data_IF_700204343796
#
_entry.id   IF_700204343796
#
_cell.length_a   1.000
_cell.length_b   1.000
_cell.length_c   1.000
_cell.angle_alpha   90.00
_cell.angle_beta   90.00
_cell.angle_gamma   90.00
#
_symmetry.space_group_name_H-M   'P 1'
#
loop_
_entity.id
_entity.type
_entity.pdbx_description
1 polymer ?
#
# COMPACT_ATOMS: atom_id res chain seq x y z
N UNK A 1 -2.27 -9.75 7.30
CA UNK A 1 -1.61 -9.08 8.42
C UNK A 1 -0.32 -8.92 8.28
N UNK A 2 0.16 -7.36 8.74
CA UNK A 2 1.50 -7.28 9.05
C UNK A 2 1.63 -6.21 10.34
N UNK A 3 2.44 -6.73 11.52
CA UNK A 3 2.71 -6.20 12.60
C UNK A 3 4.64 -5.60 12.86
N UNK A 4 4.43 -4.30 13.41
CA UNK A 4 5.67 -4.07 13.29
C UNK A 4 6.40 -4.78 15.09
N UNK A 5 7.43 -5.23 14.51
CA UNK A 5 8.10 -6.10 15.75
C UNK A 5 8.52 -5.18 17.16
N UNK A 6 9.30 -3.73 16.67
CA UNK A 6 10.19 -3.31 17.54
C UNK A 6 8.94 -2.61 18.93
N UNK A 7 7.99 -2.04 18.80
CA UNK A 7 7.10 -1.54 19.76
C UNK A 7 6.01 -2.23 20.46
N UNK A 8 6.48 -3.98 19.74
CA UNK A 8 5.51 -5.06 20.06
C UNK A 8 5.19 -5.24 21.47
N UNK A 9 6.23 -5.31 22.44
CA UNK A 9 6.24 -5.44 24.10
C UNK A 9 6.02 -4.04 25.00
N UNK A 10 5.80 -3.34 24.10
CA UNK A 10 4.90 -1.75 24.44
C UNK A 10 3.61 -1.94 24.34
N UNK A 11 3.03 -1.90 25.68
CA UNK A 11 1.44 -2.00 25.96
C UNK A 11 0.67 -0.29 25.24
N UNK A 12 1.91 0.43 24.94
CA UNK A 12 1.28 1.74 24.50
C UNK A 12 0.38 1.98 23.07
N UNK A 13 1.01 1.09 22.21
CA UNK A 13 0.67 0.96 21.08
C UNK A 13 -0.08 -0.38 20.52
N UNK A 14 -0.46 -0.26 19.59
CA UNK A 14 -1.01 -1.63 18.50
C UNK A 14 -0.02 -1.58 17.59
N UNK A 15 0.86 -2.03 17.36
CA UNK A 15 1.70 -1.99 15.97
C UNK A 15 1.17 -3.02 14.84
N UNK A 16 -0.08 -2.54 14.21
CA UNK A 16 -0.32 -3.56 13.08
C UNK A 16 -0.81 -1.94 11.98
N UNK A 17 0.26 -2.96 11.29
CA UNK A 17 0.67 -1.52 10.12
C UNK A 17 -0.27 -2.53 8.80
N UNK A 18 -0.54 -3.33 8.91
CA UNK A 18 -1.71 -3.65 7.37
C UNK A 18 -2.81 -4.71 7.74
N UNK A 19 -4.20 -4.75 7.40
CA UNK A 19 -4.99 -6.04 7.40
C UNK A 19 -5.62 -6.45 6.07
N UNK A 20 -5.33 -7.11 5.76
CA UNK A 20 -5.98 -7.73 4.37
C UNK A 20 -6.99 -9.05 4.39
N UNK A 21 -8.25 -8.53 3.68
CA UNK A 21 -9.13 -9.64 3.86
C UNK A 21 -9.13 -10.57 3.04
N UNK A 22 -8.77 -11.84 3.16
CA UNK A 22 -8.63 -13.23 2.58
C UNK A 22 -9.93 -13.61 1.82
N UNK A 23 -9.80 -13.65 0.66
CA UNK A 23 -11.16 -14.36 -0.09
C UNK A 23 -11.86 -14.84 0.87
N UNK A 24 -11.35 -16.58 1.54
CA UNK A 24 -11.64 -17.80 2.43
C UNK A 24 -12.70 -18.08 1.66
N UNK A 25 -12.79 -18.44 0.15
CA UNK A 25 -14.34 -18.83 -0.82
C UNK A 25 -14.28 -20.81 0.17
N UNK A 26 -13.60 -21.64 0.66
CA UNK A 26 -13.48 -22.85 1.09
C UNK A 26 -12.50 -23.13 2.47
N UNK A 27 -13.18 -23.76 2.95
CA UNK A 27 -12.79 -23.95 4.59
C UNK A 27 -12.65 -25.83 4.46
N UNK A 28 -11.90 -26.37 5.45
CA UNK A 28 -12.05 -27.67 5.78
C UNK A 28 -12.27 -28.01 7.09
N UNK A 29 -13.21 -28.68 7.23
CA UNK A 29 -14.56 -29.41 8.22
C UNK A 29 -14.12 -31.12 8.58
N UNK A 30 -14.49 -31.24 9.93
CA UNK A 30 -14.49 -32.71 10.11
C UNK A 30 -15.69 -33.07 9.96
N UNK A 31 -16.07 -34.14 9.36
CA UNK A 31 -16.36 -35.12 8.48
C UNK A 31 -17.27 -35.66 9.71
N UNK A 32 -18.69 -35.60 9.53
CA UNK A 32 -20.15 -36.02 10.72
C UNK A 32 -20.17 -37.64 10.57
N UNK A 33 -19.23 -38.19 9.55
CA UNK A 33 -19.87 -39.80 9.69
C UNK A 33 -18.55 -40.65 10.12
N UNK A 34 -18.26 -40.96 11.31
CA UNK A 34 -17.35 -42.69 11.81
C UNK A 34 -15.97 -42.73 11.31
N UNK A 35 -15.37 -42.06 10.57
CA UNK A 35 -14.02 -42.23 10.35
C UNK A 35 -13.44 -41.11 10.45
N UNK A 36 -11.99 -40.84 10.94
CA UNK A 36 -10.98 -39.45 10.59
C UNK A 36 -11.24 -38.97 9.45
N UNK A 37 -11.89 -38.28 8.76
CA UNK A 37 -12.18 -37.43 7.57
C UNK A 37 -12.09 -36.28 7.86
N UNK A 38 -11.50 -35.46 6.91
CA UNK A 38 -11.96 -34.23 6.33
C UNK A 38 -12.75 -33.97 5.40
N UNK A 39 -13.66 -32.92 5.37
CA UNK A 39 -14.31 -32.61 4.31
C UNK A 39 -14.20 -31.00 3.73
N UNK A 40 -14.16 -31.07 2.34
CA UNK A 40 -13.58 -29.36 2.17
C UNK A 40 -14.90 -28.55 1.85
N UNK A 41 -15.41 -27.73 2.06
CA UNK A 41 -16.82 -27.36 2.09
C UNK A 41 -16.51 -25.89 1.80
N UNK A 42 -17.96 -24.70 1.06
CA UNK A 42 -17.68 -23.32 1.04
C UNK A 42 -18.08 -23.19 2.11
N UNK A 43 -17.22 -21.80 2.37
CA UNK A 43 -17.18 -21.00 3.43
C UNK A 43 -18.62 -19.54 3.61
N UNK A 44 -19.29 -19.38 4.02
CA UNK A 44 -20.56 -18.65 4.18
C UNK A 44 -20.19 -17.45 3.97
N UNK A 45 -21.10 -16.93 3.33
CA UNK A 45 -21.09 -15.17 3.09
C UNK A 45 -20.68 -14.03 4.39
N UNK A 46 -20.66 -14.29 5.42
CA UNK A 46 -20.34 -13.98 7.05
C UNK A 46 -19.21 -14.03 6.60
N UNK A 47 -18.64 -15.56 6.57
CA UNK A 47 -17.39 -15.80 7.33
C UNK A 47 -16.31 -14.94 6.34
N UNK A 48 -16.29 -15.19 4.63
CA UNK A 48 -16.15 -14.16 3.83
C UNK A 48 -15.76 -12.63 3.84
N UNK A 49 -16.79 -12.11 4.36
CA UNK A 49 -16.54 -10.98 4.62
C UNK A 49 -15.99 -10.05 5.86
N UNK A 50 -15.55 -11.01 7.11
CA UNK A 50 -14.89 -11.04 8.08
C UNK A 50 -13.31 -11.25 8.19
N UNK A 51 -13.02 -10.61 8.87
CA UNK A 51 -11.38 -10.92 9.41
C UNK A 51 -11.18 -12.18 10.29
N UNK A 52 -10.30 -12.99 10.51
CA UNK A 52 -10.07 -14.23 10.99
C UNK A 52 -10.24 -14.50 12.63
N UNK A 53 -8.86 -13.18 12.34
CA UNK A 53 -8.66 -12.79 13.85
C UNK A 53 -8.84 -11.72 13.92
N UNK A 54 -9.09 -10.98 15.48
CA UNK A 54 -9.08 -9.94 16.20
C UNK A 54 -7.57 -9.35 16.02
N UNK A 55 -7.71 -7.78 16.47
CA UNK A 55 -6.39 -6.99 17.15
C UNK A 55 -5.19 -7.81 17.82
N UNK A 56 -6.11 -8.23 18.83
CA UNK A 56 -5.79 -8.89 20.23
C UNK A 56 -4.88 -10.38 20.01
N UNK A 57 -5.60 -10.99 18.90
CA UNK A 57 -5.12 -12.32 18.67
C UNK A 57 -4.02 -11.92 17.68
N UNK A 58 -3.72 -11.11 16.78
CA UNK A 58 -2.75 -10.76 15.90
C UNK A 58 -2.09 -10.48 17.12
N UNK A 59 -2.00 -9.21 17.72
CA UNK A 59 -0.52 -8.94 18.40
C UNK A 59 -0.67 -9.98 19.55
N UNK A 60 -0.68 -11.37 19.81
CA UNK A 60 -0.69 -12.27 20.17
C UNK A 60 0.40 -13.14 20.17
N UNK A 61 -0.14 -13.55 18.57
CA UNK A 61 0.72 -14.72 17.94
C UNK A 61 1.96 -13.54 16.94
N UNK A 62 2.17 -11.93 17.31
CA UNK A 62 3.26 -11.48 16.50
C UNK A 62 4.41 -11.35 17.71
N UNK A 63 3.62 -11.70 18.84
CA UNK A 63 4.60 -11.71 20.30
C UNK A 63 5.55 -13.21 20.09
N UNK A 64 4.22 -14.12 19.78
CA UNK A 64 4.89 -15.39 19.96
C UNK A 64 6.14 -15.66 18.88
N UNK A 65 5.42 -14.99 17.94
CA UNK A 65 6.92 -15.07 16.39
C UNK A 65 7.65 -14.46 16.93
N UNK A 66 7.86 -13.31 17.21
CA UNK A 66 8.58 -12.73 18.09
C UNK A 66 10.05 -13.58 18.91
N UNK A 67 8.76 -14.34 20.00
CA UNK A 67 9.82 -15.16 20.76
C UNK A 67 10.67 -16.10 20.45
N UNK A 68 9.81 -16.98 19.48
CA UNK A 68 10.09 -18.33 18.61
C UNK A 68 11.82 -17.65 17.85
N UNK A 69 11.50 -16.29 16.96
CA UNK A 69 12.82 -16.20 15.93
C UNK A 69 13.78 -16.00 16.77
N UNK A 70 13.35 -15.09 18.59
CA UNK A 70 14.74 -14.90 19.14
C UNK A 70 15.41 -15.86 19.50
N UNK A 71 14.41 -16.64 20.10
CA UNK A 71 15.03 -18.58 20.61
C UNK A 71 15.85 -19.04 20.03
N UNK A 72 15.29 -19.27 18.13
CA UNK A 72 16.24 -19.81 17.55
C UNK A 72 17.54 -19.02 17.00
N UNK A 73 17.48 -17.75 16.69
CA UNK A 73 18.43 -16.70 16.65
C UNK A 73 19.39 -16.85 17.35
N UNK A 74 19.38 -17.10 18.35
CA UNK A 74 20.03 -17.12 19.67
C UNK A 74 20.69 -18.47 19.69
N UNK A 75 19.73 -19.78 19.31
CA UNK A 75 20.87 -20.62 19.38
C UNK A 75 21.54 -20.87 18.08
N UNK A 76 21.61 -20.59 17.26
CA UNK A 76 22.08 -20.36 15.80
C UNK A 76 23.49 -19.77 15.51
N UNK A 77 23.46 -18.31 16.68
CA UNK A 77 24.58 -17.49 16.86
C UNK A 77 24.51 -16.35 15.74
N UNK A 78 23.31 -16.17 15.36
CA UNK A 78 22.77 -15.32 13.97
C UNK A 78 21.22 -15.44 14.02
N UNK A 79 21.25 -14.08 13.22
CA UNK A 79 19.45 -13.83 12.86
C UNK A 79 18.85 -15.10 11.88
N UNK A 80 18.04 -15.71 12.77
CA UNK A 80 17.11 -16.52 11.86
C UNK A 80 15.72 -16.64 11.67
N UNK A 81 15.22 -15.52 10.66
CA UNK A 81 13.57 -15.61 10.56
C UNK A 81 12.98 -17.40 10.93
N UNK A 82 11.81 -17.12 10.99
CA UNK A 82 11.08 -18.20 10.89
C UNK A 82 9.83 -18.07 10.37
N UNK A 83 9.25 -19.43 9.63
CA UNK A 83 8.09 -19.57 9.15
C UNK A 83 7.75 -20.16 10.63
N UNK A 84 6.09 -20.49 10.75
CA UNK A 84 5.31 -20.45 11.79
C UNK A 84 3.90 -21.02 10.98
N UNK A 85 3.63 -21.83 11.55
CA UNK A 85 2.14 -22.33 11.78
C UNK A 85 1.78 -22.41 12.75
N UNK A 86 0.58 -21.85 13.02
CA UNK A 86 -0.66 -21.74 14.45
C UNK A 86 -1.97 -21.89 14.03
N UNK A 87 -3.18 -22.75 15.04
CA UNK A 87 -4.13 -23.13 15.25
C UNK A 87 -4.72 -22.43 16.22
N UNK A 88 -6.55 -21.82 16.23
CA UNK A 88 -7.02 -21.49 16.99
C UNK A 88 -7.84 -22.45 17.10
N UNK A 89 -8.60 -22.92 18.15
CA UNK A 89 -9.31 -24.18 18.61
C UNK A 89 -10.15 -23.44 18.92
N UNK A 90 -11.68 -23.90 18.23
CA UNK A 90 -12.77 -23.03 18.03
C UNK A 90 -13.60 -23.66 19.16
N UNK A 91 -13.31 -25.20 19.93
CA UNK A 91 -13.91 -24.74 21.23
C UNK A 91 -13.73 -23.79 22.32
N UNK A 92 -12.32 -24.00 22.23
CA UNK A 92 -11.74 -23.28 23.78
C UNK A 92 -11.36 -21.59 23.57
N UNK A 93 -11.27 -21.51 22.18
CA UNK A 93 -11.06 -20.04 21.69
C UNK A 93 -9.60 -20.01 21.65
N UNK A 94 -8.75 -20.77 22.07
CA UNK A 94 -6.95 -20.75 22.53
C UNK A 94 -6.20 -20.77 21.04
N UNK A 95 -5.68 -19.93 21.16
CA UNK A 95 -4.27 -19.87 19.98
C UNK A 95 -3.79 -20.97 20.38
N UNK A 96 -2.69 -21.45 19.53
CA UNK A 96 -1.58 -22.75 19.56
C UNK A 96 -1.09 -22.66 18.03
N UNK A 97 0.56 -22.91 18.67
CA UNK A 97 1.84 -23.00 17.77
C UNK A 97 1.84 -24.26 17.18
N UNK A 98 1.54 -24.61 16.37
CA UNK A 98 1.50 -26.31 15.53
C UNK A 98 3.06 -26.54 14.89
N UNK A 99 3.75 -25.55 14.24
CA UNK A 99 5.02 -25.52 13.55
C UNK A 99 5.58 -24.71 13.60
N UNK A 100 7.08 -24.45 13.66
CA UNK A 100 7.80 -23.71 13.36
C UNK A 100 9.14 -24.27 12.72
N UNK A 101 9.50 -23.14 11.70
CA UNK A 101 10.62 -23.90 10.77
C UNK A 101 11.56 -22.63 10.36
N UNK A 102 12.67 -22.49 9.90
CA UNK A 102 13.40 -21.48 9.88
C UNK A 102 12.53 -21.11 8.06
N UNK A 103 12.42 -19.66 7.99
CA UNK A 103 12.67 -18.96 6.69
C UNK A 103 13.99 -18.71 5.64
N UNK A 104 13.67 -19.39 4.59
CA UNK A 104 14.67 -20.05 3.84
C UNK A 104 14.53 -19.11 2.17
N UNK A 105 13.95 -18.47 2.39
CA UNK A 105 13.57 -17.67 0.73
C UNK A 105 14.33 -16.55 0.59
N UNK A 106 14.08 -15.42 2.03
CA UNK A 106 14.41 -14.05 2.07
C UNK A 106 15.98 -14.04 2.87
N UNK A 107 15.95 -15.15 3.78
CA UNK A 107 17.32 -14.89 4.75
C UNK A 107 18.75 -14.85 4.33
N UNK A 108 18.48 -15.12 2.83
CA UNK A 108 19.98 -15.12 1.77
C UNK A 108 20.31 -13.82 1.13
N UNK A 109 19.44 -12.73 1.12
CA UNK A 109 19.57 -12.02 0.22
C UNK A 109 20.54 -10.92 1.43
N UNK A 110 21.83 -10.52 0.23
CA UNK A 110 22.51 -9.55 0.59
C UNK A 110 21.90 -8.11 0.47
N UNK A 111 21.42 -7.32 1.50
CA UNK A 111 20.99 -6.10 1.15
C UNK A 111 21.72 -5.11 0.84
N UNK A 112 23.21 -5.51 1.12
CA UNK A 112 24.66 -4.26 0.69
C UNK A 112 24.68 -4.54 -0.33
N UNK A 113 24.19 -5.14 -1.59
CA UNK A 113 24.54 -5.18 -3.30
C UNK A 113 23.47 -5.08 -3.68
N UNK A 114 23.50 -3.62 -4.32
CA UNK A 114 22.72 -3.01 -5.64
C UNK A 114 23.02 -3.46 -6.79
N UNK A 115 22.33 -4.05 -7.29
CA UNK A 115 22.32 -4.62 -9.05
C UNK A 115 22.16 -3.82 -10.03
N UNK A 116 22.75 -3.05 -10.78
CA UNK A 116 22.30 -2.41 -11.80
C UNK A 116 22.58 -3.32 -12.53
N UNK A 117 21.41 -3.52 -13.79
CA UNK A 117 21.37 -4.03 -14.91
C UNK A 117 21.80 -3.29 -15.55
N UNK A 118 22.93 -3.28 -16.86
CA UNK A 118 22.99 -2.44 -17.93
C UNK A 118 23.03 -3.38 -19.18
N UNK A 119 22.09 -2.97 -20.39
CA UNK A 119 21.57 -3.65 -21.57
C UNK A 119 23.18 -3.11 -22.08
N UNK A 120 24.09 -4.25 -23.01
CA UNK A 120 25.14 -4.19 -24.10
C UNK A 120 24.39 -4.37 -25.29
N UNK A 121 24.25 -3.34 -25.98
CA UNK A 121 23.96 -3.35 -27.85
C UNK A 121 22.70 -2.97 -27.94
N UNK A 122 22.25 -2.42 -28.98
CA UNK A 122 20.95 -2.33 -29.46
C UNK A 122 20.20 -3.47 -29.74
N UNK A 123 18.56 -3.32 -30.42
CA UNK A 123 18.35 -4.52 -30.87
C UNK A 123 16.51 -4.08 -31.71
N UNK A 124 15.96 -4.67 -32.22
CA UNK A 124 14.59 -4.60 -32.54
C UNK A 124 13.63 -4.60 -31.40
N UNK A 125 13.14 -3.45 -31.28
CA UNK A 125 12.16 -3.24 -30.19
C UNK A 125 10.44 -3.96 -30.69
N UNK A 126 10.01 -4.34 -30.17
CA UNK A 126 9.08 -5.42 -30.79
C UNK A 126 8.13 -4.46 -29.68
N UNK A 127 7.71 -3.94 -28.46
CA UNK A 127 7.10 -3.41 -28.04
C UNK A 127 7.47 -2.79 -26.70
N UNK A 128 6.59 -1.40 -26.53
CA UNK A 128 7.09 -0.94 -25.31
C UNK A 128 5.95 -0.62 -24.11
N UNK A 129 6.14 -0.60 -23.00
CA UNK A 129 5.13 -0.13 -21.94
C UNK A 129 5.33 0.59 -20.60
N UNK A 130 4.84 0.63 -19.73
CA UNK A 130 5.29 1.14 -18.21
C UNK A 130 6.25 -0.37 -17.54
N UNK A 131 7.23 0.73 -17.12
CA UNK A 131 8.36 -0.60 -16.62
C UNK A 131 7.91 -0.41 -15.56
N UNK A 132 8.11 -1.97 -14.93
CA UNK A 132 7.73 -2.68 -13.79
C UNK A 132 9.12 -3.08 -13.07
N UNK A 133 9.51 -2.66 -11.83
CA UNK A 133 11.06 -3.02 -11.36
C UNK A 133 12.32 -2.11 -12.78
N UNK A 134 13.54 -2.53 -12.47
CA UNK A 134 14.56 -1.98 -13.06
C UNK A 134 15.94 -3.15 -13.22
N UNK A 135 15.31 -4.36 -13.82
CA UNK A 135 16.01 -5.36 -14.31
C UNK A 135 16.21 -5.82 -15.68
N UNK A 136 16.86 -6.63 -16.30
CA UNK A 136 16.97 -7.54 -17.27
C UNK A 136 16.75 -8.86 -17.44
N UNK A 137 15.47 -9.49 -18.10
CA UNK A 137 15.74 -10.94 -18.03
C UNK A 137 15.16 -11.22 -19.91
N UNK A 138 16.20 -12.42 -20.09
CA UNK A 138 15.47 -13.11 -21.36
C UNK A 138 15.10 -14.28 -21.42
N UNK A 139 14.08 -14.60 -22.21
CA UNK A 139 13.48 -16.03 -22.00
C UNK A 139 12.67 -16.52 -23.60
N UNK A 140 12.15 -17.57 -23.85
CA UNK A 140 11.44 -17.61 -25.03
C UNK A 140 9.75 -17.42 -24.49
N UNK A 141 9.18 -16.71 -25.17
CA UNK A 141 7.83 -15.76 -24.88
C UNK A 141 7.22 -16.92 -24.96
N UNK A 142 5.96 -16.72 -24.03
CA UNK A 142 4.90 -17.97 -24.06
C UNK A 142 3.58 -16.86 -23.70
N UNK A 143 2.74 -16.82 -25.21
CA UNK A 143 1.86 -16.02 -25.05
C UNK A 143 0.62 -16.86 -24.86
N UNK A 144 -0.05 -16.48 -23.59
CA UNK A 144 -1.49 -17.37 -23.11
C UNK A 144 -2.39 -15.95 -23.13
N UNK A 145 -3.62 -16.38 -23.90
CA UNK A 145 -4.82 -15.60 -23.08
C UNK A 145 -5.65 -16.01 -22.61
N UNK A 146 -5.42 -17.20 -22.32
CA UNK A 146 -6.67 -17.90 -20.81
C UNK A 146 -6.16 -18.58 -20.09
N UNK A 147 -6.56 -18.52 -18.95
CA UNK A 147 -6.11 -19.63 -17.81
C UNK A 147 -6.34 -21.17 -18.17
N UNK A 148 -6.49 -21.55 -18.63
CA UNK A 148 -6.35 -22.85 -19.38
C UNK A 148 -5.25 -23.34 -19.92
N UNK A 149 -4.30 -23.02 -20.53
CA UNK A 149 -3.28 -22.68 -20.91
C UNK A 149 -2.31 -22.69 -19.89
N UNK A 150 -1.85 -22.37 -18.78
CA UNK A 150 -1.32 -21.83 -17.36
C UNK A 150 -0.20 -23.23 -17.79
N UNK A 151 -0.98 -24.87 -17.78
CA UNK A 151 0.07 -25.56 -17.73
C UNK A 151 0.69 -25.62 -18.71
N UNK A 152 0.75 -25.26 -19.94
CA UNK A 152 1.98 -25.40 -21.22
C UNK A 152 3.36 -24.06 -20.81
N UNK A 153 2.69 -23.39 -19.90
CA UNK A 153 4.24 -22.40 -19.48
C UNK A 153 4.96 -23.39 -18.80
N UNK A 154 6.33 -22.62 -19.58
CA UNK A 154 7.38 -23.57 -18.35
C UNK A 154 8.72 -22.66 -17.63
N UNK A 155 9.26 -23.29 -16.72
CA UNK A 155 10.18 -22.61 -15.90
C UNK A 155 11.15 -21.52 -16.65
N UNK A 156 11.03 -20.28 -16.58
CA UNK A 156 12.32 -19.05 -16.80
C UNK A 156 11.69 -18.81 -18.39
N UNK A 157 10.48 -19.01 -18.92
CA UNK A 157 10.08 -18.45 -19.81
C UNK A 157 9.19 -17.05 -19.57
N UNK A 158 8.76 -16.42 -20.67
CA UNK A 158 8.81 -15.09 -20.58
C UNK A 158 7.05 -14.87 -20.50
N UNK A 159 6.36 -14.42 -19.70
CA UNK A 159 4.57 -14.39 -19.93
C UNK A 159 4.60 -13.47 -20.36
N UNK A 160 3.74 -13.92 -21.78
CA UNK A 160 3.08 -12.42 -22.85
C UNK A 160 1.42 -13.24 -22.62
N UNK A 161 0.45 -11.85 -22.00
CA UNK A 161 -0.49 -11.78 -22.02
C UNK A 161 -1.47 -10.63 -22.13
N UNK A 162 -2.96 -10.61 -22.14
CA UNK A 162 -3.71 -9.05 -22.37
C UNK A 162 -3.19 -8.66 -20.70
N UNK A 163 -3.77 -9.96 -19.69
CA UNK A 163 -3.93 -8.68 -18.20
C UNK A 163 -3.70 -10.26 -17.23
N UNK A 164 -3.43 -9.71 -15.86
CA UNK A 164 -3.34 -11.07 -15.50
C UNK A 164 -4.14 -10.84 -14.08
N UNK A 165 -4.31 -12.31 -13.13
CA UNK A 165 -5.20 -12.10 -11.99
C UNK A 165 -4.73 -13.11 -10.81
N UNK A 166 -5.13 -13.30 -9.39
CA UNK A 166 -4.57 -14.24 -8.94
C UNK A 166 -4.50 -15.68 -9.04
N UNK A 167 -4.91 -16.18 -9.91
CA UNK A 167 -4.62 -17.66 -10.25
C UNK A 167 -3.15 -17.50 -11.30
N UNK A 168 -2.97 -16.27 -12.15
CA UNK A 168 -1.85 -16.36 -12.39
C UNK A 168 -0.33 -16.87 -11.98
N UNK A 169 -0.81 -16.34 -10.54
CA UNK A 169 0.30 -16.07 -9.44
C UNK A 169 1.38 -17.11 -9.26
N UNK A 170 0.94 -18.48 -9.43
CA UNK A 170 1.80 -20.09 -9.85
C UNK A 170 2.99 -19.99 -10.76
N UNK A 171 2.83 -19.14 -11.94
CA UNK A 171 3.35 -19.28 -13.06
C UNK A 171 4.18 -18.35 -13.36
N UNK A 172 3.53 -16.65 -12.38
CA UNK A 172 4.63 -15.88 -12.54
C UNK A 172 5.71 -16.18 -11.47
N UNK A 173 6.09 -16.65 -10.59
CA UNK A 173 6.74 -17.52 -9.79
C UNK A 173 8.50 -17.89 -10.64
N UNK A 174 7.59 -18.46 -11.38
CA UNK A 174 8.61 -19.35 -12.65
C UNK A 174 8.53 -18.47 -13.57
N UNK A 175 8.29 -17.36 -14.11
CA UNK A 175 8.60 -16.46 -15.12
C UNK A 175 9.80 -15.83 -15.18
N UNK A 176 10.71 -15.70 -16.13
CA UNK A 176 11.85 -15.02 -16.11
C UNK A 176 11.34 -13.47 -16.74
N UNK A 177 10.33 -13.03 -17.02
CA UNK A 177 10.02 -11.72 -17.00
C UNK A 177 8.28 -11.88 -17.44
N UNK A 178 7.63 -10.82 -17.16
CA UNK A 178 6.45 -10.62 -17.95
C UNK A 178 5.56 -9.51 -18.43
N UNK A 179 5.03 -9.75 -19.58
CA UNK A 179 4.66 -8.44 -20.76
C UNK A 179 3.07 -8.49 -20.94
N UNK A 180 2.09 -7.89 -20.55
CA UNK A 180 0.93 -7.34 -20.54
C UNK A 180 0.48 -6.31 -21.09
N UNK A 181 -0.43 -6.56 -22.23
CA UNK A 181 -1.41 -5.50 -23.00
C UNK A 181 -1.96 -4.16 -22.19
N UNK A 182 -2.40 -4.71 -21.12
CA UNK A 182 -3.05 -4.03 -20.42
C UNK A 182 -2.69 -3.76 -18.77
N UNK A 183 -2.90 -2.78 -17.89
CA UNK A 183 -2.88 -2.41 -17.14
C UNK A 183 -1.71 -1.27 -16.83
N UNK A 184 -1.94 -0.22 -16.00
CA UNK A 184 -0.44 0.66 -15.65
C UNK A 184 0.18 0.25 -14.32
N UNK A 185 1.40 1.11 -13.93
CA UNK A 185 2.19 0.70 -13.28
C UNK A 185 1.81 -0.23 -11.64
N UNK A 186 0.12 0.31 -11.27
CA UNK A 186 -0.74 -0.43 -10.14
C UNK A 186 -1.47 -1.34 -10.35
N UNK A 187 -1.47 -1.79 -11.80
CA UNK A 187 -2.06 -3.48 -12.12
C UNK A 187 -1.41 -4.45 -11.23
N UNK A 188 -2.28 -5.49 -11.61
CA UNK A 188 -1.85 -6.61 -10.94
C UNK A 188 -1.31 -7.37 -11.52
N UNK A 189 -0.10 -7.68 -12.29
CA UNK A 189 0.81 -7.54 -12.89
C UNK A 189 2.22 -7.27 -12.59
N UNK A 190 1.70 -5.69 -12.22
CA UNK A 190 2.92 -5.04 -11.41
C UNK A 190 2.84 -4.41 -10.55
N UNK A 191 2.28 -5.33 -9.63
CA UNK A 191 2.26 -5.08 -7.80
C UNK A 191 2.80 -6.87 -7.37
N UNK A 192 2.49 -7.68 -7.99
CA UNK A 192 3.09 -9.13 -7.92
C UNK A 192 4.15 -9.12 -8.63
N UNK A 193 4.63 -8.65 -9.90
CA UNK A 193 6.22 -8.73 -10.00
C UNK A 193 6.99 -7.86 -9.76
N UNK A 194 6.85 -6.94 -8.72
CA UNK A 194 7.33 -5.94 -7.34
C UNK A 194 8.18 -6.98 -6.58
N UNK A 195 6.97 -7.26 -6.11
CA UNK A 195 6.37 -8.68 -5.11
C UNK A 195 8.09 -9.70 -4.95
N UNK A 196 7.62 -10.33 -6.77
CA UNK A 196 9.07 -11.59 -7.01
C UNK A 196 10.08 -10.83 -7.20
N UNK A 197 10.25 -9.37 -7.13
CA UNK A 197 11.47 -9.47 -8.43
C UNK A 197 11.43 -9.12 -9.51
N UNK A 198 10.74 -9.77 -10.28
CA UNK A 198 10.52 -9.78 -11.76
C UNK A 198 10.68 -8.77 -12.68
N UNK A 199 11.18 -8.53 -13.48
CA UNK A 199 11.25 -7.77 -14.78
C UNK A 199 9.83 -7.74 -15.41
N UNK A 200 9.15 -6.79 -15.37
CA UNK A 200 7.57 -6.77 -16.10
C UNK A 200 7.89 -5.55 -17.00
N UNK A 201 6.81 -5.61 -18.04
CA UNK A 201 6.61 -4.50 -18.71
C UNK A 201 4.88 -4.38 -18.85
N UNK A 202 4.15 -3.10 -18.60
CA UNK A 202 2.70 -3.46 -18.59
C UNK A 202 2.04 -2.83 -19.70
N UNK A 203 0.65 -2.55 -19.71
CA UNK A 203 0.04 -1.76 -20.91
C UNK A 203 1.11 -1.44 -22.15
N UNK A 204 1.06 -2.54 -22.89
CA UNK A 204 2.12 -2.51 -24.05
C UNK A 204 1.33 -2.15 -25.15
N UNK A 205 -0.17 -2.69 -25.25
CA UNK A 205 -1.74 -2.54 -26.09
C UNK A 205 -1.23 -3.71 -27.45
N UNK A 206 -0.17 -4.35 -27.78
CA UNK A 206 0.27 -4.72 -28.79
C UNK A 206 1.03 -5.99 -28.65
N UNK A 207 1.47 -6.13 -27.48
CA UNK A 207 2.86 -7.13 -27.27
C UNK A 207 2.15 -8.37 -27.14
N UNK A 208 0.54 -8.99 -27.31
CA UNK A 208 -0.03 -10.36 -27.62
C UNK A 208 -0.19 -10.34 -29.14
N UNK A 209 0.37 -9.47 -29.61
CA UNK A 209 0.17 -9.76 -31.61
C UNK A 209 1.31 -9.10 -31.95
N UNK A 210 2.34 -8.94 -31.12
CA UNK A 210 3.32 -8.49 -31.46
C UNK A 210 5.01 -9.79 -31.40
N UNK A 211 4.44 -10.17 -30.38
CA UNK A 211 5.37 -11.40 -29.81
C UNK A 211 4.36 -12.73 -30.05
N UNK A 212 5.45 -13.43 -30.67
CA UNK A 212 5.34 -15.02 -31.18
C UNK A 212 5.07 -16.16 -29.90
N UNK A 213 4.65 -16.95 -29.72
CA UNK A 213 4.78 -17.97 -28.81
C UNK A 213 6.08 -18.78 -28.97
N UNK A 214 6.95 -19.15 -28.25
CA UNK A 214 8.22 -19.60 -29.00
C UNK A 214 9.97 -18.58 -29.50
N UNK A 215 9.12 -17.03 -29.81
CA UNK A 215 10.25 -16.56 -29.82
C UNK A 215 11.43 -16.24 -28.43
N UNK A 216 12.29 -16.08 -28.82
CA UNK A 216 13.14 -15.45 -27.69
C UNK A 216 13.10 -13.98 -27.78
N UNK A 217 12.67 -13.19 -26.52
CA UNK A 217 12.73 -11.99 -26.30
C UNK A 217 13.62 -11.35 -24.81
N UNK A 218 14.12 -10.68 -25.25
CA UNK A 218 14.56 -9.39 -24.16
C UNK A 218 13.62 -8.44 -23.38
N UNK A 219 13.10 -8.01 -22.23
CA UNK A 219 12.61 -7.91 -21.20
C UNK A 219 13.66 -6.64 -20.63
N UNK A 220 13.46 -5.07 -21.19
CA UNK A 220 14.57 -4.19 -20.19
C UNK A 220 13.51 -3.03 -19.29
N UNK A 221 13.69 -3.48 -18.18
CA UNK A 221 13.05 -2.66 -17.59
C UNK A 221 13.52 -1.54 -16.54
N UNK A 222 14.63 -1.06 -17.18
CA UNK A 222 15.76 -0.48 -16.41
C UNK A 222 15.51 1.14 -16.66
N UNK A 223 14.53 1.42 -17.83
CA UNK A 223 14.36 2.81 -18.47
C UNK A 223 13.19 3.47 -17.41
N UNK A 224 12.76 4.41 -17.97
CA UNK A 224 11.10 5.15 -17.37
C UNK A 224 10.09 4.10 -18.43
N UNK A 225 10.20 4.14 -19.50
CA UNK A 225 9.91 2.97 -20.05
C UNK A 225 10.25 1.65 -20.44
N UNK A 226 9.21 0.01 -19.97
CA UNK A 226 9.82 -0.62 -20.28
C UNK A 226 10.02 -1.30 -22.03
N UNK A 227 11.38 -1.66 -22.40
CA UNK A 227 10.90 -2.19 -23.82
C UNK A 227 11.30 -3.68 -23.85
N UNK A 228 10.43 -4.18 -25.01
CA UNK A 228 10.70 -5.60 -25.04
C UNK A 228 11.76 -5.95 -26.87
N UNK A 229 12.70 -6.84 -26.85
CA UNK A 229 13.47 -6.49 -27.54
C UNK A 229 12.89 -8.10 -28.31
N UNK A 230 13.39 -8.74 -29.71
CA UNK A 230 13.52 -9.34 -30.48
C UNK A 230 14.97 -9.77 -29.96
N UNK A 231 15.28 -11.40 -29.93
CA UNK A 231 16.26 -12.21 -29.19
C UNK A 231 16.83 -12.09 -28.03
N UNK A 232 17.77 -12.25 -27.87
CA UNK A 232 18.32 -12.66 -26.25
C UNK A 232 20.21 -11.83 -26.46
N UNK A 233 19.28 -10.47 -25.78
CA UNK A 233 20.32 -9.72 -25.65
C UNK A 233 21.31 -9.71 -24.47
N UNK A 234 22.38 -9.50 -24.75
CA UNK A 234 23.28 -9.66 -23.45
C UNK A 234 23.36 -8.34 -22.58
N UNK A 235 23.23 -8.71 -21.17
CA UNK A 235 23.29 -7.65 -20.30
C UNK A 235 24.39 -7.83 -19.34
N UNK A 236 24.83 -6.29 -18.75
CA UNK A 236 25.78 -6.59 -17.60
C UNK A 236 25.11 -6.29 -16.10
N UNK A 237 25.30 -7.35 -15.12
CA UNK A 237 24.78 -6.98 -13.83
C UNK A 237 26.16 -6.26 -13.32
N UNK A 238 25.85 -4.87 -12.51
CA UNK A 238 27.20 -4.21 -12.00
C UNK A 238 26.63 -4.38 -10.73
N UNK A 239 27.28 -4.83 -9.55
CA UNK A 239 27.00 -5.25 -8.60
C UNK A 239 27.89 -4.01 -7.58
N UNK A 240 27.03 -3.12 -7.17
CA UNK A 240 27.41 -1.74 -6.22
C UNK A 240 27.53 -2.52 -4.35
N UNK A 241 28.35 -2.27 -4.47
CA UNK A 241 28.63 -2.55 -2.99
C UNK A 241 28.48 -0.88 -1.92
N UNK A 242 27.28 -0.86 -1.35
CA UNK A 242 27.07 -0.07 -0.57
C UNK A 242 27.08 0.37 0.88
N UNK A 243 28.09 -0.28 1.03
CA UNK A 243 28.60 -0.62 2.62
C UNK A 243 29.65 0.53 2.97
N UNK A 244 30.24 0.62 1.82
CA UNK A 244 31.93 1.68 2.17
C UNK A 244 31.13 3.10 1.56
N UNK A 245 30.32 3.04 1.14
CA UNK A 245 29.94 4.54 0.37
C UNK A 245 30.35 5.80 1.60
N UNK A 246 31.09 7.00 1.29
CA UNK A 246 31.51 7.58 1.84
C UNK A 246 29.91 8.68 1.73
N UNK A 247 29.42 9.01 3.59
CA UNK A 247 28.89 9.73 3.40
C UNK A 247 28.71 11.04 3.28
N UNK A 248 27.86 11.92 2.51
CA UNK A 248 27.63 12.94 2.21
C UNK A 248 28.09 13.82 3.78
N UNK A 249 28.39 15.09 3.53
CA UNK A 249 27.63 15.85 4.84
C UNK A 249 25.95 16.47 5.08
N UNK A 250 25.73 16.55 3.83
CA UNK A 250 24.22 16.69 3.16
C UNK A 250 23.15 15.52 3.73
N UNK A 251 22.02 15.22 4.77
CA UNK A 251 21.34 14.38 4.69
C UNK A 251 20.38 14.00 3.60
N UNK A 252 21.19 12.50 2.85
CA UNK A 252 20.41 12.39 1.95
C UNK A 252 19.06 11.43 2.36
N UNK A 253 17.96 11.83 1.81
CA UNK A 253 16.85 11.45 1.92
C UNK A 253 15.91 11.31 1.14
N UNK A 254 14.95 9.85 0.99
CA UNK A 254 14.22 10.19 0.10
C UNK A 254 13.08 10.13 -0.09
N UNK A 255 12.55 10.14 -1.80
CA UNK A 255 10.79 10.41 -1.62
C UNK A 255 10.08 9.33 -2.11
N UNK A 256 8.96 9.01 -1.20
CA UNK A 256 8.57 7.75 -1.40
C UNK A 256 7.17 8.01 -1.30
N UNK A 257 6.58 7.36 -2.71
CA UNK A 257 5.28 7.55 -2.97
C UNK A 257 4.29 6.61 -2.55
N UNK A 258 4.31 5.33 -2.34
CA UNK A 258 3.90 4.31 -1.88
C UNK A 258 4.83 3.23 -0.99
N UNK A 259 3.79 2.79 0.10
CA UNK A 259 3.90 1.79 0.72
C UNK A 259 4.64 0.67 0.38
N UNK A 260 4.38 0.44 -0.76
CA UNK A 260 5.09 -0.87 -1.10
C UNK A 260 6.00 -1.37 -1.44
N UNK A 261 6.81 0.30 -2.22
CA UNK A 261 8.17 0.35 -2.38
C UNK A 261 8.73 0.91 -1.47
N UNK A 262 8.53 0.80 -0.42
CA UNK A 262 9.05 1.59 0.42
C UNK A 262 10.14 0.65 1.69
N UNK A 263 10.29 -0.54 1.47
CA UNK A 263 10.99 -1.35 2.01
C UNK A 263 11.61 -1.96 1.17
N UNK A 264 11.62 -2.24 -0.16
CA UNK A 264 12.25 -2.43 -1.04
C UNK A 264 13.50 -0.96 -1.05
N UNK A 265 13.45 0.15 -1.53
CA UNK A 265 13.67 1.48 -1.06
C UNK A 265 14.60 1.71 0.54
N UNK A 266 13.90 1.17 1.84
CA UNK A 266 14.47 1.19 2.86
C UNK A 266 16.35 0.44 3.02
N UNK A 267 16.39 -0.06 1.88
CA UNK A 267 17.74 -0.81 1.86
C UNK A 267 18.86 -0.22 1.79
N UNK A 268 18.38 1.16 0.40
CA UNK A 268 19.63 2.20 -0.04
C UNK A 268 20.17 2.89 1.13
N UNK A 269 20.89 3.50 1.27
CA UNK A 269 21.81 4.25 2.04
C UNK A 269 20.99 6.19 2.52
N UNK A 270 20.20 5.86 3.23
CA UNK A 270 19.19 7.31 3.17
C UNK A 270 19.46 7.38 4.74
N UNK A 271 18.39 9.17 5.06
CA UNK A 271 18.89 9.45 6.41
C UNK A 271 17.22 9.77 6.84
N UNK A 272 16.24 8.91 5.82
CA UNK A 272 15.08 9.15 6.40
C UNK A 272 14.32 9.41 4.93
N UNK A 273 13.23 9.35 4.91
CA UNK A 273 11.50 9.84 3.97
C UNK A 273 11.55 11.34 4.20
N UNK A 274 12.42 12.68 3.00
CA UNK A 274 11.94 13.69 3.07
C UNK A 274 10.70 14.38 2.31
N UNK A 275 9.75 13.53 1.88
CA UNK A 275 8.61 13.44 1.40
C UNK A 275 7.96 12.23 1.23
N UNK A 276 6.88 11.65 2.16
CA UNK A 276 6.31 10.61 1.94
C UNK A 276 4.53 11.43 1.49
N UNK A 277 4.13 11.21 -0.22
CA UNK A 277 2.99 11.78 -0.30
C UNK A 277 1.53 11.13 -0.04
N UNK A 278 1.02 11.46 0.46
CA UNK A 278 -0.44 10.91 1.08
C UNK A 278 -1.47 10.33 -0.05
N UNK A 279 -1.35 11.15 -1.43
CA UNK A 279 -2.32 11.12 -2.38
C UNK A 279 -2.14 9.58 -2.71
N UNK A 280 -1.05 9.27 -3.01
CA UNK A 280 -1.05 7.89 -3.68
C UNK A 280 -0.97 6.82 -2.76
N UNK A 281 -1.18 6.58 -1.43
CA UNK A 281 -1.69 6.32 -0.72
C UNK A 281 -3.62 6.34 -0.74
N UNK A 282 -4.15 7.08 -1.07
CA UNK A 282 -5.59 7.45 -1.22
C UNK A 282 -5.92 6.87 -2.34
N UNK A 283 -5.47 7.43 -3.39
CA UNK A 283 -5.73 6.24 -4.83
C UNK A 283 -5.52 5.31 -5.28
N UNK A 284 -4.21 4.65 -4.17
CA UNK A 284 -3.70 3.12 -4.76
C UNK A 284 -4.89 2.21 -4.03
N UNK A 285 -4.91 2.17 -2.40
CA UNK A 285 -5.15 1.84 -1.23
C UNK A 285 -6.98 1.48 -0.91
N UNK A 286 -6.67 3.19 -1.07
CA UNK A 286 -8.15 3.27 -0.62
C UNK A 286 -9.31 3.53 -2.10
N UNK A 287 -9.07 4.71 -3.24
CA UNK A 287 -9.25 4.10 -4.10
C UNK A 287 -11.24 4.79 -4.21
N UNK A 288 -11.21 5.60 -2.97
CA UNK A 288 -12.94 5.65 -2.39
C UNK A 288 -12.74 7.40 -2.10
N UNK A 289 -13.67 7.93 -2.53
CA UNK A 289 -14.21 9.87 -1.96
C UNK A 289 -14.37 9.27 -0.80
N UNK A 290 -13.53 9.87 0.34
CA UNK A 290 -13.92 10.29 1.85
C UNK A 290 -15.53 10.52 1.67
N UNK A 291 -15.99 11.54 1.40
CA UNK A 291 -17.52 12.11 1.56
C UNK A 291 -17.86 10.64 0.61
N UNK A 292 -18.09 9.82 0.07
CA UNK A 292 -19.02 9.00 -0.41
C UNK A 292 -18.43 7.70 0.97
N UNK A 293 -17.68 7.79 1.57
CA UNK A 293 -17.82 7.18 2.81
C UNK A 293 -18.58 7.18 3.89
N UNK A 294 -18.08 8.52 4.04
CA UNK A 294 -19.05 9.46 5.20
C UNK A 294 -21.25 9.35 4.94
N UNK A 295 -21.36 9.77 3.68
CA UNK A 295 -22.78 9.45 3.19
C UNK A 295 -23.22 8.48 2.59
N UNK A 296 -22.56 7.25 3.00
CA UNK A 296 -22.93 5.48 2.11
C UNK A 296 -24.20 5.34 2.30
N UNK A 297 -24.96 5.59 3.42
CA UNK A 297 -26.03 5.37 2.76
C UNK A 297 -27.33 6.24 2.11
N UNK A 298 -26.84 7.53 1.87
CA UNK A 298 -27.56 8.37 1.30
C UNK A 298 -26.95 8.03 -0.23
N UNK A 299 -26.28 7.02 -0.90
CA UNK A 299 -25.35 6.79 -2.08
C UNK A 299 -26.86 6.34 -3.01
N UNK A 300 -26.39 6.24 -4.46
CA UNK A 300 -27.30 5.14 -5.57
C UNK A 300 -27.13 3.82 -4.52
N UNK A 301 -28.31 2.93 -5.34
CA UNK A 301 -27.61 1.46 -4.96
C UNK A 301 -26.49 0.96 -5.68
N UNK A 302 -26.56 1.32 -6.68
CA UNK A 302 -25.12 0.74 -7.58
C UNK A 302 -23.72 1.19 -7.04
N UNK A 303 -24.08 2.63 -6.60
CA UNK A 303 -22.65 2.85 -5.87
C UNK A 303 -22.33 2.25 -4.88
N UNK A 304 -23.42 2.19 -3.68
CA UNK A 304 -23.34 1.77 -2.53
C UNK A 304 -22.97 0.25 -2.71
N UNK A 305 -23.21 -0.72 -3.85
CA UNK A 305 -22.59 -2.21 -3.78
C UNK A 305 -21.62 -1.97 -4.13
N UNK A 306 -21.09 -1.06 -5.31
CA UNK A 306 -19.27 -1.25 -5.12
C UNK A 306 -18.04 -0.84 -3.73
N UNK A 307 -18.72 0.28 -3.29
CA UNK A 307 -18.40 0.92 -2.16
C UNK A 307 -18.27 -0.18 -1.12
N UNK A 308 -19.55 -0.99 -0.90
CA UNK A 308 -19.94 -2.24 0.26
C UNK A 308 -19.09 -3.08 0.12
N UNK A 309 -19.02 -3.87 -1.43
CA UNK A 309 -17.84 -5.13 -1.52
C UNK A 309 -16.13 -4.47 -1.85
N UNK A 310 -16.09 -3.41 -2.02
CA UNK A 310 -14.44 -2.91 -1.90
C UNK A 310 -14.02 -2.77 -0.15
N UNK A 311 -15.25 -2.41 0.94
CA UNK A 311 -14.98 -2.17 2.05
C UNK A 311 -15.41 -3.02 3.27
N UNK A 312 -15.15 -4.30 2.42
CA UNK A 312 -15.83 -5.40 3.32
C UNK A 312 -14.71 -5.75 4.61
N UNK A 313 -15.44 -6.49 5.52
CA UNK A 313 -14.85 -6.12 6.70
C UNK A 313 -14.68 -5.17 7.84
N UNK A 314 -15.15 -4.07 7.10
CA UNK A 314 -15.01 -3.08 7.61
C UNK A 314 -16.66 -2.41 8.07
N UNK A 315 -17.18 -2.25 9.47
CA UNK A 315 -18.66 -2.03 10.20
C UNK A 315 -18.61 -0.36 9.60
N UNK A 316 -18.15 0.05 10.00
CA UNK A 316 -17.65 1.87 9.47
C UNK A 316 -17.24 1.71 8.37
N UNK A 317 -17.74 2.03 7.15
CA UNK A 317 -17.02 2.81 6.21
C UNK A 317 -15.57 3.88 6.33
N UNK A 318 -15.98 4.40 7.12
CA UNK A 318 -15.33 5.58 7.62
C UNK A 318 -13.61 5.12 8.09
N UNK A 319 -14.14 4.03 8.84
CA UNK A 319 -13.15 3.46 9.66
C UNK A 319 -12.02 2.58 8.20
N UNK A 320 -12.56 1.95 7.27
CA UNK A 320 -11.80 1.51 6.33
C UNK A 320 -11.14 3.05 5.80
N UNK A 321 -11.15 4.20 5.10
CA UNK A 321 -10.26 5.08 5.39
C UNK A 321 -9.29 5.42 6.09
N UNK A 322 -9.50 5.39 7.47
CA UNK A 322 -8.40 5.78 8.55
C UNK A 322 -7.32 4.74 8.35
N UNK A 323 -8.04 3.33 8.71
CA UNK A 323 -6.85 1.81 9.30
C UNK A 323 -7.01 2.80 7.67
N UNK A 324 -6.82 1.98 6.30
CA UNK A 324 -5.40 1.95 5.45
C UNK A 324 -4.90 3.07 5.39
N UNK A 325 -5.63 4.52 5.21
CA UNK A 325 -4.06 5.44 5.71
C UNK A 325 -3.77 5.10 6.35
N UNK A 326 -3.34 4.94 8.06
CA UNK A 326 -2.83 4.86 9.02
C UNK A 326 -1.96 3.85 8.43
N UNK A 327 -2.41 2.33 8.02
CA UNK A 327 -1.44 1.42 7.21
C UNK A 327 -0.53 1.66 6.18
N UNK A 328 -0.84 2.72 5.40
CA UNK A 328 0.01 3.02 4.16
C UNK A 328 1.07 4.04 4.71
N UNK A 329 1.06 4.79 5.63
CA UNK A 329 1.92 5.86 6.29
C UNK A 329 2.76 4.98 7.50
N UNK A 330 1.90 4.19 7.98
CA UNK A 330 2.80 3.10 9.01
C UNK A 330 3.83 2.44 8.05
N UNK A 331 3.26 1.73 6.82
CA UNK A 331 4.41 1.12 6.35
C UNK A 331 5.69 1.46 6.02
N UNK A 332 5.27 2.98 5.34
CA UNK A 332 6.48 3.85 5.09
C UNK A 332 7.24 4.08 6.41
N UNK A 333 6.75 4.29 7.36
CA UNK A 333 7.91 4.73 8.29
C UNK A 333 8.17 3.64 9.05
N UNK A 334 7.51 2.65 9.03
CA UNK A 334 8.26 1.30 9.90
C UNK A 334 9.52 1.15 8.62
N UNK A 335 9.48 1.14 7.08
CA UNK A 335 10.40 0.79 6.31
C UNK A 335 11.62 1.36 6.64
N UNK A 336 11.39 2.69 6.91
CA UNK A 336 12.91 3.79 7.21
C UNK A 336 12.76 3.91 8.53
N UNK A 337 12.21 3.60 9.66
CA UNK A 337 12.95 3.24 10.98
C UNK A 337 14.48 2.93 11.38
N UNK A 338 14.85 3.55 12.04
CA UNK A 338 14.83 4.54 13.05
C UNK A 338 14.55 6.21 12.50
N UNK A 339 14.53 6.29 10.91
CA UNK A 339 15.18 7.50 10.44
C UNK A 339 13.58 8.42 10.50
N UNK A 340 13.71 9.76 10.16
CA UNK A 340 12.40 10.42 9.75
C UNK A 340 11.71 9.92 8.82
N UNK A 341 10.27 10.30 8.94
CA UNK A 341 9.46 10.14 7.60
C UNK A 341 8.69 11.82 7.72
N UNK A 342 9.04 12.59 7.13
CA UNK A 342 8.18 13.65 6.50
C UNK A 342 6.56 13.18 5.92
N UNK A 343 5.77 13.45 6.10
CA UNK A 343 4.15 13.14 5.47
C UNK A 343 3.95 14.18 5.11
N UNK A 344 3.73 14.71 3.91
CA UNK A 344 3.05 15.74 3.21
C UNK A 344 1.13 15.28 3.30
N UNK A 345 0.51 16.14 3.72
CA UNK A 345 -0.75 15.72 3.68
C UNK A 345 -1.59 16.01 2.20
N UNK A 346 -2.43 15.36 1.90
CA UNK A 346 -3.20 15.45 0.81
C UNK A 346 -3.25 17.00 -0.05
N UNK A 347 -2.48 16.86 -1.12
CA UNK A 347 -2.40 18.20 -2.34
C UNK A 347 -3.09 17.46 -3.32
N UNK A 348 -4.41 16.49 -2.87
CA UNK A 348 -5.12 16.08 -4.20
C UNK A 348 -6.00 17.70 -4.80
N UNK A 349 -6.42 17.42 -6.00
CA UNK A 349 -6.47 18.91 -6.79
C UNK A 349 -7.96 18.34 -6.79
N UNK A 350 -9.31 19.19 -7.04
CA UNK A 350 -10.43 18.93 -7.27
C UNK A 350 -10.94 17.64 -8.37
N UNK A 351 -10.19 17.61 -9.15
CA UNK A 351 -10.36 17.07 -10.38
C UNK A 351 -9.35 15.23 -9.98
N UNK A 352 -8.93 15.39 -9.51
CA UNK A 352 -8.03 14.30 -8.89
C UNK A 352 -9.11 13.39 -7.80
N UNK A 353 -9.56 14.09 -6.65
CA UNK A 353 -10.69 13.39 -5.94
C UNK A 353 -11.89 13.24 -6.93
N UNK A 354 -12.14 14.25 -7.82
CA UNK A 354 -13.10 13.37 -9.22
C UNK A 354 -12.56 11.90 -9.21
N UNK A 355 -11.55 11.77 -9.71
CA UNK A 355 -11.80 10.40 -10.23
C UNK A 355 -11.66 9.16 -8.96
N UNK A 356 -11.62 9.56 -8.08
CA UNK A 356 -11.96 8.58 -7.02
C UNK A 356 -13.51 7.86 -7.06
N UNK A 357 -13.95 6.30 -6.98
CA UNK A 357 -14.86 5.82 -6.79
C UNK A 357 -16.28 6.82 -6.05
N UNK A 358 -16.58 7.43 -6.12
CA UNK A 358 -17.67 8.37 -5.83
C UNK A 358 -17.70 10.21 -5.87
N UNK A 359 -16.37 10.47 -6.50
CA UNK A 359 -16.33 11.78 -6.67
C UNK A 359 -16.55 12.66 -7.36
N UNK A 360 -17.49 12.40 -8.72
CA UNK A 360 -18.17 12.96 -9.76
C UNK A 360 -19.10 13.70 -8.78
N UNK A 361 -19.76 12.89 -7.92
CA UNK A 361 -20.58 13.68 -6.47
C UNK A 361 -20.41 14.85 -5.79
N UNK A 362 -19.00 15.18 -5.45
CA UNK A 362 -18.45 15.89 -4.86
C UNK A 362 -17.54 17.21 -5.24
N UNK A 363 -17.21 16.91 -6.83
CA UNK A 363 -16.34 17.39 -6.55
C UNK A 363 -16.23 18.28 -7.80
N UNK A 364 -16.88 19.51 -8.17
CA UNK A 364 -17.18 20.01 -9.82
C UNK A 364 -16.13 19.72 -10.93
N UNK A 365 -16.12 20.66 -12.02
CA UNK A 365 -15.50 20.40 -13.04
C UNK A 365 -14.82 21.80 -12.93
N UNK A 366 -13.43 21.65 -12.97
CA UNK A 366 -12.72 23.15 -12.90
C UNK A 366 -11.88 23.16 -14.30
N UNK A 367 -12.27 24.53 -15.05
CA UNK A 367 -11.04 24.92 -16.12
C UNK A 367 -9.90 24.72 -15.79
N UNK A 368 -9.05 25.27 -14.71
CA UNK A 368 -7.66 24.70 -14.04
C UNK A 368 -7.75 24.36 -12.66
N UNK A 369 -7.78 23.47 -12.39
CA UNK A 369 -7.67 22.64 -11.46
C UNK A 369 -6.30 23.22 -10.95
N UNK A 370 -4.78 23.72 -11.57
CA UNK A 370 -3.89 23.88 -10.99
C UNK A 370 -3.39 25.27 -10.05
N UNK A 371 -4.50 25.74 -10.09
CA UNK A 371 -5.00 27.50 -9.84
C UNK A 371 -6.28 27.28 -8.95
N UNK A 372 -6.81 26.23 -8.59
CA UNK A 372 -8.30 26.36 -7.77
C UNK A 372 -7.61 26.59 -6.54
N UNK A 373 -8.13 27.92 -5.65
CA UNK A 373 -8.18 27.78 -4.23
C UNK A 373 -8.44 26.98 -3.73
N UNK A 374 -8.02 26.45 -2.75
CA UNK A 374 -8.65 26.74 -1.44
C UNK A 374 -9.47 27.35 -1.14
N UNK A 375 -10.33 27.74 -1.30
CA UNK A 375 -11.14 29.03 -1.29
C UNK A 375 -11.35 28.55 0.44
N UNK A 376 -11.13 28.89 1.54
CA UNK A 376 -11.56 29.52 2.37
C UNK A 376 -12.23 30.91 2.69
N UNK A 377 -12.91 30.92 2.84
CA UNK A 377 -14.44 31.92 2.84
C UNK A 377 -13.68 33.37 2.31
N UNK A 378 -13.80 34.28 1.33
CA UNK A 378 -14.15 35.50 1.49
C UNK A 378 -16.13 35.27 1.76
N UNK A 379 -16.37 35.65 2.92
CA UNK A 379 -17.59 36.01 3.89
C UNK A 379 -17.58 37.34 3.82
N UNK A 380 -16.90 37.89 2.87
CA UNK A 380 -17.25 39.66 3.36
C UNK A 380 -17.18 40.47 1.83
N UNK A 381 -17.52 40.91 1.32
CA UNK A 381 -17.65 42.00 -0.02
C UNK A 381 -17.83 41.18 -1.51
N UNK A 382 -19.08 40.95 -1.60
CA UNK A 382 -19.59 41.55 -3.40
C UNK A 382 -20.72 41.91 -3.01
N UNK A 383 -20.68 42.93 -3.82
CA UNK A 383 -21.98 43.75 -3.99
C UNK A 383 -23.35 43.60 -4.97
N UNK A 384 -24.69 43.79 -4.44
CA UNK A 384 -25.90 43.54 -4.87
C UNK A 384 -25.89 43.29 -6.41
N UNK A 385 -25.78 42.32 -6.92
CA UNK A 385 -26.61 41.68 -8.01
C UNK A 385 -27.84 40.51 -8.11
N UNK A 386 -28.94 41.28 -8.49
CA UNK A 386 -30.37 40.53 -8.44
C UNK A 386 -30.22 38.91 -8.93
N UNK A 387 -30.40 38.13 -8.12
CA UNK A 387 -31.33 36.46 -8.32
C UNK A 387 -32.32 36.21 -7.40
N UNK A 388 -33.57 36.42 -8.90
CA UNK A 388 -34.44 35.88 -8.32
C UNK A 388 -35.05 34.98 -7.34
N UNK A 389 -35.10 35.00 -6.13
CA UNK A 389 -35.93 34.55 -4.94
C UNK A 389 -36.63 33.05 -5.58
N UNK A 390 -36.23 31.56 -5.29
CA UNK A 390 -37.37 30.49 -5.41
C UNK A 390 -36.67 30.38 -3.63
N UNK A 391 -37.79 30.77 -2.82
CA UNK A 391 -37.95 30.48 -1.07
C UNK A 391 -37.86 28.55 -0.97
N UNK A 392 -36.68 27.95 -0.36
CA UNK A 392 -37.03 26.86 0.17
C UNK A 392 -35.88 27.46 1.55
N UNK A 393 -35.80 26.29 3.22
CA UNK A 393 -35.99 27.04 4.03
C UNK A 393 -34.64 26.64 4.36
N UNK A 394 -34.05 27.81 4.94
CA UNK A 394 -33.15 28.69 5.74
C UNK A 394 -33.20 27.92 6.94
N UNK A 395 -33.95 27.46 8.17
CA UNK A 395 -33.19 26.73 9.24
C UNK A 395 -32.28 25.78 8.87
N UNK A 396 -32.55 24.89 7.84
CA UNK A 396 -31.77 23.44 8.03
C UNK A 396 -30.18 24.25 7.77
N UNK A 397 -29.24 25.29 7.53
CA UNK A 397 -28.01 25.76 6.69
C UNK A 397 -27.56 26.33 7.71
N UNK A 398 -28.25 26.96 8.72
CA UNK A 398 -27.61 27.50 9.28
C UNK A 398 -26.53 26.04 10.97
N UNK A 399 -27.44 25.10 11.08
CA UNK A 399 -27.05 23.88 11.95
C UNK A 399 -25.76 23.19 11.41
N UNK A 400 -25.84 22.73 9.78
CA UNK A 400 -24.78 22.48 9.37
C UNK A 400 -23.36 23.12 9.35
N UNK A 401 -23.71 24.65 9.44
CA UNK A 401 -22.50 25.52 9.40
C UNK A 401 -21.78 25.81 10.88
N UNK A 402 -22.86 25.66 12.18
CA UNK A 402 -22.14 25.46 13.24
C UNK A 402 -21.22 24.14 13.55
N UNK A 403 -21.88 23.17 13.11
CA UNK A 403 -21.33 21.87 13.26
C UNK A 403 -20.35 21.21 12.17
N UNK A 404 -20.00 22.16 11.26
CA UNK A 404 -18.72 22.11 10.43
C UNK A 404 -17.70 23.26 11.46
N UNK A 405 -18.34 24.13 12.34
CA UNK A 405 -17.49 24.56 12.86
C UNK A 405 -17.32 24.09 13.98
N UNK A 406 -17.97 23.12 14.61
CA UNK A 406 -17.41 21.83 15.34
C UNK A 406 -16.32 21.08 15.21
N UNK A 407 -16.38 20.47 13.74
CA UNK A 407 -15.32 19.91 13.12
C UNK A 407 -14.02 20.65 12.92
N UNK A 408 -14.23 21.53 12.73
CA UNK A 408 -13.00 22.66 12.31
C UNK A 408 -12.57 23.02 13.75
N UNK A 409 -13.33 23.18 14.57
CA UNK A 409 -12.83 23.69 15.87
C UNK A 409 -12.50 22.13 16.14
N UNK A 410 -12.89 20.98 16.64
CA UNK A 410 -12.16 19.92 17.01
C UNK A 410 -10.99 19.55 16.46
N UNK A 411 -10.23 20.40 15.24
CA UNK A 411 -8.70 20.03 14.33
C UNK A 411 -8.30 21.24 15.21
N UNK A 412 -8.85 22.39 15.31
CA UNK A 412 -8.10 23.45 15.84
C UNK A 412 -8.04 23.32 17.32
N UNK A 413 -8.68 22.68 18.12
CA UNK A 413 -8.67 22.47 19.89
C UNK A 413 -7.96 21.26 19.83
N UNK A 414 -7.98 20.66 19.03
CA UNK A 414 -6.68 19.47 18.00
C UNK A 414 -5.09 19.82 18.28
N UNK A 415 -5.12 21.14 17.42
CA UNK A 415 -4.20 21.95 17.54
C UNK A 415 -3.61 22.85 18.74
N UNK A 416 -4.43 23.18 19.60
CA UNK A 416 -4.14 23.73 21.04
C UNK A 416 -3.93 23.21 21.98
N UNK A 417 -4.50 21.96 22.21
CA UNK A 417 -4.00 20.75 23.21
C UNK A 417 -2.73 20.45 23.28
N UNK A 418 -2.12 20.11 21.81
CA UNK A 418 -0.69 20.19 21.35
C UNK A 418 0.08 20.58 21.64
N UNK A 419 -0.19 21.93 22.01
CA UNK A 419 0.67 23.17 22.37
C UNK A 419 0.43 23.19 23.85
N UNK A 420 -0.29 22.86 24.68
CA UNK A 420 -0.07 23.11 26.17
C UNK A 420 0.45 22.00 26.70
N UNK A 421 0.67 20.61 25.69
CA UNK A 421 1.34 19.46 26.54
C UNK A 421 3.12 19.58 25.95
N UNK A 422 3.56 20.22 24.98
CA UNK A 422 4.70 20.70 25.28
C UNK A 422 5.23 21.45 26.16
N UNK A 423 4.83 21.97 27.58
CA UNK A 423 4.94 22.67 28.69
C UNK A 423 5.20 21.68 29.82
N UNK A 424 4.88 20.24 29.76
CA UNK A 424 5.18 19.31 30.66
C UNK A 424 5.08 17.90 29.94
N UNK A 425 6.24 17.66 30.48
CA UNK A 425 6.82 16.35 31.01
C UNK A 425 8.04 15.88 30.28
N UNK A 426 9.11 15.57 30.90
CA UNK A 426 10.89 15.35 30.95
C UNK A 426 10.76 13.81 31.65
N UNK A 427 10.66 12.94 31.00
CA UNK A 427 11.55 11.28 31.64
C UNK A 427 11.58 10.84 30.39
N UNK A 428 13.33 9.91 30.18
CA UNK A 428 13.69 9.44 29.29
C UNK A 428 13.30 7.96 28.67
N UNK A 429 13.25 7.96 27.04
CA UNK A 429 12.82 7.01 26.38
C UNK A 429 13.10 7.56 25.04
N UNK A 430 14.07 7.79 24.16
CA UNK A 430 13.44 8.70 22.66
C UNK A 430 12.39 8.50 22.28
N UNK A 431 11.81 9.88 22.66
CA UNK A 431 10.25 10.62 22.04
C UNK A 431 10.43 11.09 20.65
N UNK A 432 9.10 10.18 20.48
CA UNK A 432 9.09 10.75 19.03
C UNK A 432 8.58 12.13 18.78
N UNK A 433 9.48 13.07 18.31
CA UNK A 433 9.19 14.04 18.83
C UNK A 433 8.19 14.58 17.46
N UNK A 434 7.42 15.49 17.13
CA UNK A 434 6.29 15.71 16.14
C UNK A 434 7.05 16.99 15.63
N UNK A 435 7.64 17.19 14.51
CA UNK A 435 8.19 18.20 13.69
C UNK A 435 7.33 18.69 13.05
N UNK A 436 6.77 20.04 12.84
CA UNK A 436 6.06 20.79 12.23
C UNK A 436 6.84 21.42 11.13
N UNK A 437 6.59 20.44 9.66
CA UNK A 437 7.53 21.16 8.49
C UNK A 437 6.37 22.30 7.52
N UNK A 438 7.22 23.26 7.06
CA UNK A 438 6.21 23.93 6.02
C UNK A 438 6.64 23.69 4.46
N UNK A 439 6.27 23.64 3.42
CA UNK A 439 6.64 23.32 2.08
C UNK A 439 6.41 24.66 1.49
N UNK A 440 7.36 25.06 1.16
CA UNK A 440 8.35 26.91 0.45
C UNK A 440 7.52 26.36 -1.09
N UNK A 441 6.71 26.19 -1.31
CA UNK A 441 6.30 26.35 -3.02
C UNK A 441 5.30 27.64 -3.44
N UNK A 442 4.95 28.58 -2.67
CA UNK A 442 5.05 29.85 -3.02
C UNK A 442 5.14 30.78 -1.52
N UNK A 443 5.28 32.23 -1.98
CA UNK A 443 6.20 33.00 -1.39
C UNK A 443 4.88 33.29 0.33
N UNK A 444 3.46 32.66 0.36
CA UNK A 444 2.81 33.73 1.51
C UNK A 444 2.52 32.49 1.96
N UNK A 445 2.75 31.00 2.37
CA UNK A 445 1.69 30.13 2.87
C UNK A 445 2.59 29.19 3.60
N UNK A 446 1.90 28.60 5.40
CA UNK A 446 2.08 28.01 6.33
C UNK A 446 1.76 26.87 6.37
N UNK A 447 2.52 25.81 6.56
CA UNK A 447 1.07 24.77 6.82
C UNK A 447 1.83 23.35 7.81
N UNK A 448 1.02 22.75 8.79
CA UNK A 448 2.18 21.68 9.85
C UNK A 448 1.75 20.54 9.43
N UNK A 449 2.75 19.86 9.76
CA UNK A 449 3.19 18.49 9.45
C UNK A 449 3.27 17.54 10.80
N UNK A 450 2.54 16.00 10.84
CA UNK A 450 2.74 15.56 12.50
C UNK A 450 3.81 14.33 12.19
N UNK A 451 4.20 13.40 12.95
CA UNK A 451 5.60 12.55 13.17
C UNK A 451 4.66 10.86 13.27
N UNK A 452 5.26 10.01 13.21
CA UNK A 452 4.43 8.39 12.15
C UNK A 452 4.16 7.76 13.71
N UNK A 453 4.52 7.97 14.94
CA UNK A 453 4.60 6.66 16.24
C UNK A 453 3.26 7.24 17.05
N UNK A 454 2.71 8.53 16.94
CA UNK A 454 1.88 8.71 17.97
C UNK A 454 0.41 8.58 16.85
N UNK A 455 0.21 8.50 15.36
CA UNK A 455 -0.75 8.23 14.90
C UNK A 455 -1.57 6.92 14.77
N UNK A 456 -0.97 5.96 15.69
CA UNK A 456 -1.93 4.83 15.76
C UNK A 456 -3.21 4.88 17.08
N UNK A 457 -1.93 5.77 18.08
CA UNK A 457 -3.12 5.91 19.51
C UNK A 457 -3.87 6.95 19.34
N UNK A 458 -3.29 8.30 18.70
CA UNK A 458 -4.16 9.42 18.61
C UNK A 458 -5.52 9.04 17.59
N UNK A 459 -5.08 8.80 16.23
CA UNK A 459 -6.51 7.92 15.75
C UNK A 459 -7.36 7.26 16.09
N UNK A 460 -6.77 6.48 16.76
CA UNK A 460 -7.41 5.19 17.75
C UNK A 460 -8.26 5.14 18.98
N UNK A 461 -7.62 6.04 20.02
CA UNK A 461 -8.14 6.25 21.65
C UNK A 461 -9.09 7.38 21.59
N UNK A 462 -9.43 8.40 20.93
CA UNK A 462 -10.42 9.52 21.37
C UNK A 462 -11.53 9.20 21.26
N UNK A 463 -11.92 7.89 20.65
CA UNK A 463 -13.39 7.45 21.37
C UNK A 463 -13.59 6.48 22.00
N UNK A 464 -13.59 7.37 23.39
CA UNK A 464 -14.25 6.70 24.45
C UNK A 464 -15.08 7.55 25.26
#
# INVERSE_FOLDING_TARGET
>A
FWVFKKPLDTKKYKPIIGKKLGVKDRKIVYASSGKKGIKLITTSRREQDSFVLSDNEILTLARWGTLIEQHYSKQRGRWMPMDIEWAKDGITGKLYIVQARPETVHALRDFSVIEEYRRTGGGTVLTRGASVGSKIAHGKARVIFDISDITKFRKGEVLVTDMTDPDWEPIMKIASAIVTDKGGRTSHAAIVSRELGIPCVVGTGDATTSIRTGQVVTVDTTGDDGIVLSGKHAFKIIKHNIKNLTQPKTKMMVNIATPETAFEKSFLPHRGVGLAREEFIIASSIGIHPMALFEFNALPTALRRTIGERTRGWKDKRQFYVDNLAFGIARISVAFYPYPVIVRFSDFKTNEYRTLLGGERYEPEEENPMLSAFMEDDFDTLPEMEVKKKEEPKEQVEEVSEEIKEVVADISEFHSEIKEKEEKEDSALDEIKVESYAMTENDKIKWSLVSPSTMYDTFYQQKK
#
